data_IF_168139196351
#
_entry.id   IF_168139196351
#
_cell.length_a   1.000
_cell.length_b   1.000
_cell.length_c   1.000
_cell.angle_alpha   90.00
_cell.angle_beta   90.00
_cell.angle_gamma   90.00
#
_symmetry.space_group_name_H-M   'P 1'
#
loop_
_entity.id
_entity.type
_entity.pdbx_description
1 polymer ?
#
# COMPACT_ATOMS: atom_id res chain seq x y z
N UNK A 1 -11.16 -0.29 -8.55
CA UNK A 1 -10.99 0.47 -9.83
C UNK A 1 -9.84 -0.24 -10.60
N UNK A 2 -9.23 -0.51 -11.85
CA UNK A 2 -7.93 -1.20 -12.24
C UNK A 2 -7.01 -0.32 -12.27
N UNK A 3 -5.89 -0.45 -11.55
CA UNK A 3 -4.59 0.53 -11.13
C UNK A 3 -4.25 0.56 -12.77
N UNK A 4 -3.71 1.52 -12.71
CA UNK A 4 -2.67 2.18 -13.39
C UNK A 4 -1.82 1.13 -14.12
N UNK A 5 -1.01 1.16 -15.42
CA UNK A 5 0.23 0.66 -15.59
C UNK A 5 1.33 0.97 -14.80
N UNK A 6 1.40 2.42 -14.18
CA UNK A 6 2.33 3.09 -13.29
C UNK A 6 1.61 2.77 -11.98
N UNK A 7 1.28 2.79 -11.46
CA UNK A 7 0.34 2.60 -9.80
C UNK A 7 0.95 0.73 -9.65
N UNK A 8 1.01 -0.28 -10.73
CA UNK A 8 1.26 -1.54 -11.05
C UNK A 8 2.89 -1.79 -10.90
N UNK A 9 3.35 -1.02 -11.40
CA UNK A 9 4.98 -0.76 -11.59
C UNK A 9 5.54 -0.31 -9.92
N UNK A 10 4.94 0.69 -9.42
CA UNK A 10 5.28 0.89 -8.25
C UNK A 10 4.95 0.26 -6.78
N UNK A 11 3.83 -0.44 -7.30
CA UNK A 11 3.15 -2.16 -6.29
C UNK A 11 4.50 -2.94 -6.37
N UNK A 12 4.37 -3.40 -7.94
CA UNK A 12 5.94 -4.25 -8.14
C UNK A 12 7.16 -4.16 -7.36
N UNK A 13 7.41 -2.94 -7.35
CA UNK A 13 8.90 -2.46 -7.26
C UNK A 13 9.41 -2.37 -5.11
N UNK A 14 7.53 -2.11 -5.16
CA UNK A 14 7.21 -2.19 -2.96
C UNK A 14 7.86 -3.50 -2.64
N UNK A 15 6.52 -4.23 -3.29
CA UNK A 15 7.12 -5.99 -3.03
C UNK A 15 7.91 -6.75 -3.34
N UNK A 16 8.73 -5.86 -4.40
CA UNK A 16 10.33 -6.81 -4.92
C UNK A 16 10.91 -6.12 -3.31
N UNK A 17 11.10 -4.74 -3.13
CA UNK A 17 11.90 -4.79 -2.12
C UNK A 17 11.63 -5.30 -0.99
N UNK A 18 10.14 -5.39 -0.34
CA UNK A 18 10.02 -6.21 0.99
C UNK A 18 10.16 -7.44 0.81
N UNK A 19 10.48 -8.86 -0.86
CA UNK A 19 10.97 -9.69 -0.71
C UNK A 19 12.25 -10.02 -0.32
N UNK A 20 13.29 -8.83 -0.93
CA UNK A 20 14.87 -8.60 -0.85
C UNK A 20 14.87 -8.37 0.74
N UNK A 21 14.36 -7.58 0.99
CA UNK A 21 14.43 -7.32 2.67
C UNK A 21 14.34 -8.26 3.83
N UNK A 22 13.09 -9.37 3.72
CA UNK A 22 13.12 -9.97 3.98
C UNK A 22 13.86 -11.35 3.86
N UNK A 23 14.75 -11.66 2.17
CA UNK A 23 15.41 -12.55 2.17
C UNK A 23 16.82 -12.57 2.93
N UNK A 24 17.23 -11.18 2.85
CA UNK A 24 18.56 -10.30 3.27
C UNK A 24 18.64 -11.02 4.93
N UNK A 25 16.82 -11.05 5.75
CA UNK A 25 16.96 -11.20 7.02
C UNK A 25 17.41 -10.19 7.91
N UNK A 26 17.98 -8.43 7.16
CA UNK A 26 18.34 -7.63 7.68
C UNK A 26 17.32 -6.44 7.80
N UNK A 27 15.86 -6.81 7.93
CA UNK A 27 14.85 -5.89 7.96
C UNK A 27 14.40 -6.49 9.66
N UNK A 28 14.81 -5.64 10.61
CA UNK A 28 14.13 -5.85 11.75
C UNK A 28 12.24 -5.92 11.85
N UNK A 29 11.92 -6.75 13.13
CA UNK A 29 9.93 -7.12 12.98
C UNK A 29 9.63 -5.42 12.66
N UNK A 30 9.97 -4.21 13.08
CA UNK A 30 9.38 -3.06 12.83
C UNK A 30 9.33 -2.07 11.69
N UNK A 31 10.77 -2.50 10.73
CA UNK A 31 10.47 -2.04 10.09
C UNK A 31 10.11 -2.71 9.01
N UNK A 32 9.96 -4.05 9.04
CA UNK A 32 8.86 -4.77 8.06
C UNK A 32 7.40 -3.88 8.12
N UNK A 33 7.04 -3.89 9.65
CA UNK A 33 5.37 -3.90 9.93
C UNK A 33 5.10 -1.98 9.44
N UNK A 34 6.21 -1.08 9.26
CA UNK A 34 6.32 0.25 8.70
C UNK A 34 6.22 -0.01 6.88
N UNK A 35 7.02 -1.04 6.63
CA UNK A 35 6.92 -1.10 4.95
C UNK A 35 5.66 -1.69 4.72
N UNK A 36 5.14 -2.88 5.28
CA UNK A 36 3.67 -3.10 5.28
C UNK A 36 2.30 -2.62 5.28
N UNK A 37 2.68 -1.42 6.36
CA UNK A 37 1.43 -0.02 6.69
C UNK A 37 1.56 0.71 5.57
N UNK A 38 2.87 0.92 4.98
CA UNK A 38 3.10 1.79 3.98
C UNK A 38 2.34 1.29 2.21
N UNK A 39 2.21 -0.33 2.29
CA UNK A 39 1.85 -0.65 1.01
C UNK A 39 0.75 -0.50 1.38
N UNK A 40 -0.35 -1.05 2.44
CA UNK A 40 -1.88 -1.23 2.57
C UNK A 40 -2.12 -0.05 2.50
N UNK A 41 -1.30 1.43 2.76
CA UNK A 41 -2.00 2.56 2.58
C UNK A 41 -2.22 3.49 1.38
N UNK A 42 -1.49 2.84 0.67
CA UNK A 42 -0.98 3.10 -1.19
C UNK A 42 -1.92 2.12 -1.55
N UNK A 43 -2.23 0.97 -1.07
CA UNK A 43 -3.11 -0.19 -2.16
C UNK A 43 -4.56 0.54 -2.11
N UNK A 44 -4.97 0.84 -0.43
CA UNK A 44 -6.26 1.65 -0.12
C UNK A 44 -6.18 2.68 -1.00
N UNK A 45 -4.89 3.74 -0.99
CA UNK A 45 -5.52 4.63 -1.89
C UNK A 45 -6.32 4.73 -3.28
N UNK A 46 -5.05 3.38 -3.74
CA UNK A 46 -5.72 3.40 -5.19
C UNK A 46 -6.30 2.23 -5.80
N UNK A 47 -7.42 1.54 -4.58
CA UNK A 47 -8.17 0.91 -5.12
C UNK A 47 -9.26 1.63 -4.32
N UNK A 48 -9.39 2.77 -4.82
CA UNK A 48 -10.35 3.58 -3.97
C UNK A 48 -11.13 3.61 -2.70
N UNK A 49 -10.66 4.31 -1.76
CA UNK A 49 -10.95 4.25 -0.09
C UNK A 49 -12.44 3.74 -0.42
N UNK A 50 -13.24 2.33 -0.52
CA UNK A 50 -14.31 1.79 -0.42
C UNK A 50 -15.76 2.22 0.57
N UNK A 51 -14.91 3.46 1.29
CA UNK A 51 -15.72 3.92 2.47
C UNK A 51 -16.05 4.99 1.79
N UNK A 52 -17.45 4.84 0.83
CA UNK A 52 -18.40 6.08 0.56
C UNK A 52 -18.77 6.04 2.32
N UNK A 53 -18.57 6.85 2.97
CA UNK A 53 -19.67 8.34 3.15
C UNK A 53 -20.81 8.41 3.98
N UNK A 54 -21.21 9.25 4.77
CA UNK A 54 -21.57 10.12 4.72
C UNK A 54 -21.20 11.29 4.49
N UNK A 55 -20.76 12.64 3.43
CA UNK A 55 -20.99 14.03 3.26
C UNK A 55 -22.79 14.21 3.75
N UNK A 56 -22.44 14.72 5.03
CA UNK A 56 -24.31 15.29 5.14
C UNK A 56 -24.67 16.52 4.83
N UNK A 57 -25.30 16.21 3.39
CA UNK A 57 -25.52 17.84 3.28
C UNK A 57 -26.61 18.47 3.90
N UNK A 58 -26.57 19.56 4.69
CA UNK A 58 -27.48 19.87 5.23
C UNK A 58 -27.76 19.90 6.81
N UNK A 59 -27.52 21.03 7.31
CA UNK A 59 -28.56 22.27 8.26
C UNK A 59 -27.83 23.68 8.36
#
# INVERSE_FOLDING_TARGET
MNLTPQERRELLDLLDQLTQAMDDNTLWPGQLRDTLLELRTRVRTWLGDQTEEPRAPGL
#
